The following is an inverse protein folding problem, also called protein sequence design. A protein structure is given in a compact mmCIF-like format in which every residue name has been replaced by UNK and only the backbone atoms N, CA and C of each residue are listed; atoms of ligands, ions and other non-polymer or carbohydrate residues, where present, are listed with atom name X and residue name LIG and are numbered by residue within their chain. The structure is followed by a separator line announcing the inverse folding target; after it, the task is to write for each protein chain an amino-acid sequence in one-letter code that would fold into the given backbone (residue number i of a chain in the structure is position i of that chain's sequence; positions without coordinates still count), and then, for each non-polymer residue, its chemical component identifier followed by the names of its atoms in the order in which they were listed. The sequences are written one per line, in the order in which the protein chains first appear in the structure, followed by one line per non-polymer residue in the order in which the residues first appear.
data_IF_154597522868
#
_entry.id   IF_154597522868
#
_cell.length_a   1.000
_cell.length_b   1.000
_cell.length_c   1.000
_cell.angle_alpha   90.00
_cell.angle_beta   90.00
_cell.angle_gamma   90.00
#
_symmetry.space_group_name_H-M   'P 1'
#
loop_
_entity.id
_entity.type
_entity.pdbx_description
1 polymer ?
#
# COMPACT_ATOMS: atom_id res chain seq x y z
N UNK A 1 16.48 -0.53 -6.70
CA UNK A 1 15.47 0.04 -5.95
C UNK A 1 15.42 1.72 -6.61
N UNK A 2 14.24 1.38 -7.81
CA UNK A 2 14.62 2.91 -8.20
C UNK A 2 13.47 3.80 -8.18
N UNK A 3 13.60 5.47 -8.25
CA UNK A 3 12.53 6.13 -8.54
C UNK A 3 11.81 6.23 -6.83
N UNK A 4 10.57 6.83 -7.64
CA UNK A 4 9.38 7.30 -6.65
C UNK A 4 9.46 6.27 -5.24
N UNK A 5 9.41 5.11 -5.38
CA UNK A 5 9.21 3.86 -4.61
C UNK A 5 10.48 3.93 -3.36
N UNK A 6 11.50 4.32 -4.00
CA UNK A 6 12.66 4.37 -3.10
C UNK A 6 12.97 5.53 -2.21
N UNK A 7 12.32 6.89 -2.65
CA UNK A 7 12.37 7.54 -2.25
C UNK A 7 11.26 8.08 -1.42
N UNK A 8 10.02 7.40 -1.52
CA UNK A 8 9.15 6.86 -0.68
C UNK A 8 9.56 6.07 0.94
N UNK A 9 10.41 4.93 0.49
CA UNK A 9 10.84 4.17 1.36
C UNK A 9 11.35 4.93 2.36
N UNK A 10 12.68 5.48 2.21
CA UNK A 10 13.83 6.53 2.79
C UNK A 10 12.65 7.50 3.49
N UNK A 11 12.05 7.78 3.04
CA UNK A 11 11.11 9.11 3.97
C UNK A 11 10.32 8.47 4.74
N UNK A 12 10.10 6.56 4.86
CA UNK A 12 9.64 5.97 5.46
C UNK A 12 10.76 5.82 6.73
N UNK A 13 11.61 6.13 6.60
CA UNK A 13 12.90 5.39 7.73
C UNK A 13 13.96 4.29 7.39
N UNK A 14 13.16 4.11 6.05
CA UNK A 14 14.61 3.18 5.21
C UNK A 14 14.08 1.53 6.01
N UNK A 15 15.30 0.94 6.33
CA UNK A 15 15.92 -0.48 6.91
C UNK A 15 15.03 -0.30 8.39
N UNK A 16 14.95 0.61 9.22
CA UNK A 16 14.70 1.23 10.30
C UNK A 16 13.40 1.16 10.35
N UNK A 17 12.95 2.02 9.75
CA UNK A 17 11.57 2.59 9.63
C UNK A 17 10.33 1.58 9.76
N UNK A 18 9.54 2.33 8.83
CA UNK A 18 8.05 1.47 8.84
C UNK A 18 7.83 0.31 8.05
N UNK A 19 8.78 0.17 7.25
CA UNK A 19 8.70 -0.91 6.12
C UNK A 19 9.79 -2.27 6.63
N UNK A 20 10.78 -1.86 7.30
CA UNK A 20 12.20 -2.87 7.07
C UNK A 20 12.96 -2.94 5.27
N UNK A 21 13.63 -3.90 5.04
CA UNK A 21 14.04 -4.02 4.72
C UNK A 21 13.57 -4.73 3.28
N UNK A 22 13.79 -4.15 1.61
CA UNK A 22 13.01 -4.85 0.77
C UNK A 22 13.58 -6.20 0.49
N UNK A 23 12.58 -6.84 0.18
CA UNK A 23 12.54 -8.52 0.34
C UNK A 23 12.87 -8.50 -0.84
N UNK A 24 13.19 -7.66 -2.20
CA UNK A 24 13.32 -7.81 -3.63
C UNK A 24 13.34 -6.48 -4.69
N UNK A 25 13.51 -6.78 -6.35
CA UNK A 25 13.49 -5.44 -6.90
C UNK A 25 12.11 -5.09 -7.00
N UNK A 26 11.98 -3.64 -7.30
CA UNK A 26 10.60 -3.07 -8.33
C UNK A 26 10.16 -4.13 -9.25
N UNK A 27 8.83 -4.74 -8.88
CA UNK A 27 7.87 -5.22 -9.67
C UNK A 27 6.66 -4.28 -10.76
N UNK A 28 6.99 -4.45 -12.05
CA UNK A 28 5.84 -3.96 -12.98
C UNK A 28 4.33 -4.16 -12.57
N UNK A 29 3.60 -3.56 -12.50
CA UNK A 29 1.99 -3.75 -12.20
C UNK A 29 1.31 -3.25 -13.53
N UNK A 30 -0.13 -3.14 -12.90
CA UNK A 30 -0.95 -2.31 -14.21
C UNK A 30 -1.00 -0.93 -14.26
N UNK A 31 -1.48 -0.43 -15.59
CA UNK A 31 -1.72 0.94 -15.83
C UNK A 31 -0.50 2.08 -15.32
N UNK A 32 0.69 1.18 -16.14
CA UNK A 32 1.93 1.41 -16.32
C UNK A 32 2.74 1.80 -14.75
N UNK A 33 1.73 1.09 -13.36
CA UNK A 33 2.31 1.54 -11.81
C UNK A 33 4.06 0.24 -11.92
N UNK A 34 4.21 0.37 -10.51
CA UNK A 34 5.22 -0.62 -9.88
C UNK A 34 4.92 -0.91 -8.47
N UNK A 35 4.97 -1.86 -8.11
CA UNK A 35 5.32 -2.45 -6.58
C UNK A 35 6.71 -2.98 -6.10
N UNK A 36 6.37 -2.86 -4.78
CA UNK A 36 8.07 -3.31 -4.34
C UNK A 36 7.17 -3.68 -2.57
N UNK A 37 7.89 -4.96 -2.57
CA UNK A 37 7.61 -6.09 -1.14
C UNK A 37 8.78 -5.22 -0.25
N UNK A 38 8.41 -5.18 1.15
CA UNK A 38 8.89 -5.21 2.43
C UNK A 38 9.16 -5.93 2.96
N UNK A 39 9.64 -6.21 4.20
CA UNK A 39 9.46 -6.86 5.07
C UNK A 39 7.94 -7.32 6.29
N UNK A 40 7.50 -5.42 6.12
CA UNK A 40 6.09 -5.24 7.10
C UNK A 40 5.64 -4.45 5.91
N UNK A 41 5.74 -4.84 4.97
CA UNK A 41 4.47 -4.49 3.57
C UNK A 41 5.10 -4.27 2.57
N UNK A 42 4.02 -3.10 2.04
CA UNK A 42 4.56 -3.07 -0.12
C UNK A 42 4.36 -1.30 -0.26
N UNK A 43 5.63 -1.16 -1.31
CA UNK A 43 4.93 0.17 -1.54
C UNK A 43 4.40 0.16 -3.03
N UNK A 44 3.23 0.58 -3.46
CA UNK A 44 2.59 0.61 -4.70
C UNK A 44 2.66 1.98 -5.04
N UNK A 45 3.19 2.35 -6.53
CA UNK A 45 3.00 3.38 -7.30
C UNK A 45 2.54 2.95 -8.39
N UNK A 46 1.54 4.58 -8.95
CA UNK A 46 1.38 4.28 -10.05
C UNK A 46 1.58 6.03 -10.69
N UNK A 47 1.67 6.21 -11.59
CA UNK A 47 1.49 7.57 -12.06
C UNK A 47 0.64 8.93 -11.64
N UNK A 48 -0.77 7.54 -11.55
CA UNK A 48 -1.98 8.70 -11.02
C UNK A 48 -1.92 9.11 -9.67
N UNK A 49 -1.14 8.31 -8.19
CA UNK A 49 -1.40 8.40 -7.77
C UNK A 49 -0.11 8.58 -6.30
N UNK A 50 1.17 8.47 -6.81
CA UNK A 50 1.99 8.58 -6.67
C UNK A 50 2.86 7.05 -5.74
N UNK A 51 3.61 6.90 -4.84
CA UNK A 51 4.14 5.90 -3.88
C UNK A 51 3.54 5.66 -2.53
N UNK A 52 2.83 4.80 -2.25
CA UNK A 52 2.27 5.12 -1.29
C UNK A 52 2.33 3.63 -0.50
N UNK A 53 2.62 3.63 1.13
CA UNK A 53 2.89 2.20 1.79
C UNK A 53 1.04 1.42 1.74
N UNK A 54 1.39 0.57 2.15
CA UNK A 54 0.13 -0.20 2.09
C UNK A 54 0.58 -1.84 3.12
N UNK A 55 -0.05 -2.14 3.95
CA UNK A 55 0.44 -2.94 5.51
C UNK A 55 -0.26 -3.56 6.11
N UNK A 56 0.19 -4.34 7.34
CA UNK A 56 -0.88 -5.12 8.39
C UNK A 56 -2.08 -5.48 7.40
N UNK A 57 -3.09 -5.06 8.44
CA UNK A 57 -4.42 -5.95 8.43
C UNK A 57 -5.00 -5.28 6.39
N UNK A 58 -5.32 -4.35 6.43
CA UNK A 58 -5.52 -3.55 5.10
C UNK A 58 -4.45 -4.14 4.26
N UNK A 59 -3.33 -4.35 4.12
CA UNK A 59 -2.76 -4.96 3.01
C UNK A 59 -2.85 -6.21 2.76
N UNK A 60 -2.74 -6.83 3.85
CA UNK A 60 -3.76 -8.28 3.13
C UNK A 60 -4.33 -8.45 2.86
N UNK A 61 -5.49 -7.64 3.32
CA UNK A 61 -7.07 -7.41 2.97
C UNK A 61 -7.05 -7.22 1.13
N UNK A 62 -6.14 -6.05 0.73
CA UNK A 62 -5.78 -5.47 -0.17
C UNK A 62 -5.32 -6.98 -1.44
N UNK A 63 -4.54 -7.52 -0.79
CA UNK A 63 -3.61 -8.90 -1.58
C UNK A 63 -5.05 -9.77 -1.87
N UNK A 64 -5.60 -9.89 -0.76
CA UNK A 64 -6.44 -10.95 -0.69
C UNK A 64 -7.62 -10.64 -2.03
N UNK A 65 -7.81 -9.20 -1.86
CA UNK A 65 -8.58 -8.68 -3.23
C UNK A 65 -7.91 -8.76 -4.37
N UNK A 66 -6.98 -9.13 -4.98
CA UNK A 66 -5.80 -9.27 -6.02
C UNK A 66 -5.24 -8.04 -6.18
N UNK A 67 -4.88 -7.03 -5.13
CA UNK A 67 -3.74 -5.85 -4.79
C UNK A 67 -4.12 -4.99 -5.41
N UNK A 68 -3.65 -4.56 -6.63
CA UNK A 68 -3.50 -3.48 -7.76
C UNK A 68 -4.37 -3.69 -8.97
N UNK A 69 -4.50 -5.15 -8.86
CA UNK A 69 -4.54 -6.27 -10.27
C UNK A 69 -6.19 -6.31 -9.88
N UNK A 70 -6.94 -6.02 -9.04
CA UNK A 70 -8.23 -5.94 -8.14
C UNK A 70 -8.95 -4.52 -8.51
N UNK A 71 -10.12 -4.68 -8.11
CA UNK A 71 -11.48 -3.80 -8.28
C UNK A 71 -10.77 -2.61 -7.54
N UNK A 72 -10.06 -2.38 -6.49
CA UNK A 72 -9.52 -1.28 -5.70
C UNK A 72 -8.52 -0.47 -6.35
N UNK A 73 -7.74 -1.11 -6.99
CA UNK A 73 -6.45 -0.37 -7.65
C UNK A 73 -5.56 -0.23 -6.67
N UNK A 74 -4.79 0.84 -7.35
CA UNK A 74 -3.40 1.31 -6.06
C UNK A 74 -4.31 2.29 -5.32
N UNK A 75 -3.24 2.41 -3.47
CA UNK A 75 -4.00 3.29 -2.88
C UNK A 75 -3.60 4.80 -3.71
N UNK A 76 -4.18 5.27 -3.52
CA UNK A 76 -3.93 7.36 -2.96
C UNK A 76 -3.74 7.86 -1.88
N UNK A 77 -3.79 7.18 -0.84
CA UNK A 77 -3.23 7.86 0.74
C UNK A 77 -1.97 6.72 1.47
N UNK A 78 -1.47 7.20 2.23
CA UNK A 78 -1.35 5.51 2.84
C UNK A 78 -2.99 5.15 4.07
N UNK A 79 -2.43 4.53 4.65
CA UNK A 79 -2.84 4.47 6.23
C UNK A 79 -3.27 5.58 7.06
N UNK A 80 -4.62 5.94 7.23
CA UNK A 80 -4.65 6.91 8.25
C UNK A 80 -5.47 6.37 9.49
N UNK A 81 -5.41 6.44 10.78
CA UNK A 81 -5.19 6.36 11.62
C UNK A 81 -6.06 7.37 12.83
N UNK A 82 -7.21 7.13 12.93
CA UNK A 82 -8.25 7.87 14.04
C UNK A 82 -8.75 6.90 15.26
N UNK A 83 -7.82 6.89 16.29
CA UNK A 83 -8.24 6.42 17.40
C UNK A 83 -8.01 4.44 17.11
N UNK A 84 -9.34 3.90 17.05
CA UNK A 84 -8.70 2.09 16.95
C UNK A 84 -9.50 1.76 15.49
N UNK A 85 -9.34 2.98 14.54
CA UNK A 85 -10.29 2.96 13.22
C UNK A 85 -8.56 3.28 12.23
N UNK A 86 -8.45 2.10 11.12
CA UNK A 86 -7.43 2.80 10.15
C UNK A 86 -7.94 2.63 8.89
N UNK A 87 -7.86 3.65 8.34
CA UNK A 87 -8.64 3.41 6.96
C UNK A 87 -7.46 3.54 6.13
N UNK A 88 -7.58 2.72 4.72
CA UNK A 88 -7.16 3.10 3.42
C UNK A 88 -7.63 3.17 2.37
N UNK A 89 -7.07 4.43 1.59
CA UNK A 89 -8.42 5.01 0.28
C UNK A 89 -7.28 4.24 -0.71
N UNK A 90 -8.02 3.69 -1.76
CA UNK A 90 -7.92 3.50 -2.76
C UNK A 90 -8.04 3.90 -3.92
N UNK A 91 -7.97 3.83 -5.73
CA UNK A 91 -8.20 4.56 -6.51
C UNK A 91 -10.18 4.08 -6.66
N UNK A 92 -10.26 2.99 -6.60
CA UNK A 92 -11.82 1.89 -6.34
C UNK A 92 -12.59 2.22 -5.49
N UNK A 93 -11.86 3.02 -4.51
CA UNK A 93 -12.87 2.80 -2.99
C UNK A 93 -12.07 3.24 -1.61
N UNK A 94 -12.06 1.79 -0.45
CA UNK A 94 -11.25 2.19 0.91
C UNK A 94 -11.28 0.83 1.50
N UNK A 95 -10.32 0.68 2.52
CA UNK A 95 -10.47 -0.52 3.13
C UNK A 95 -10.19 0.23 4.62
N UNK A 96 -11.23 -0.65 5.86
CA UNK A 96 -11.20 -0.38 7.15
C UNK A 96 -10.59 -1.15 7.64
N UNK A 97 -10.39 -0.68 8.72
CA UNK A 97 -9.80 -1.74 9.80
C UNK A 97 -9.81 -0.92 11.44
N UNK A 98 -11.11 -1.85 12.11
CA UNK A 98 -11.63 -1.35 13.28
C UNK A 98 -11.78 -2.55 14.07
N UNK A 99 -11.32 -2.98 15.55
CA UNK A 99 -11.17 -3.93 16.25
C UNK A 99 -11.02 -5.31 15.64
N UNK A 100 -10.25 -5.69 14.94
CA UNK A 100 -10.21 -6.83 14.33
C UNK A 100 -10.84 -7.40 12.91
N UNK A 101 -12.01 -6.27 12.80
CA UNK A 101 -12.84 -6.38 11.31
C UNK A 101 -12.64 -5.78 10.32
N UNK A 102 -12.07 -5.82 9.41
CA UNK A 102 -11.92 -5.40 8.14
C UNK A 102 -13.60 -5.03 7.09
N UNK A 103 -13.47 -3.84 6.92
CA UNK A 103 -14.76 -3.70 5.80
C UNK A 103 -13.94 -2.55 4.43
N UNK A 104 -14.66 -3.32 3.35
CA UNK A 104 -14.24 -2.92 2.21
C UNK A 104 -15.76 -2.11 1.51
N UNK A 105 -15.41 -1.28 1.04
CA UNK A 105 -16.42 0.10 0.75
C UNK A 105 -15.59 0.35 -1.08
N UNK A 106 -16.12 -1.00 -2.32
CA UNK A 106 -15.69 -0.38 -3.71
C UNK A 106 -16.54 0.68 -3.90
N UNK A 107 -16.35 1.08 -5.01
CA UNK A 107 -17.06 2.04 -5.91
C UNK A 107 -17.63 1.39 -7.13
#
# INVERSE_FOLDING_TARGET
MHGAVGARWAALGAETGLLGHPLGGEHRGPAGGAHQSFERGRILWSPATGAQPVRGAIGRAHADLRGEHGRLGYPVTPEQRSGDTVVQRFQGGSIGYRHGAITVSAR
#
